data_IF_404928814852
#
_entry.id   IF_404928814852
#
_cell.length_a   1.000
_cell.length_b   1.000
_cell.length_c   1.000
_cell.angle_alpha   90.00
_cell.angle_beta   90.00
_cell.angle_gamma   90.00
#
_symmetry.space_group_name_H-M   'P 1'
#
loop_
_entity.id
_entity.type
_entity.pdbx_description
1 polymer ?
#
# COMPACT_ATOMS: atom_id res chain seq x y z
N UNK A 1 -14.91 0.69 -12.06
CA UNK A 1 -14.26 -1.11 -12.21
C UNK A 1 -12.46 -1.48 -12.88
N UNK A 2 -12.48 -1.00 -14.06
CA UNK A 2 -11.28 -0.99 -14.32
C UNK A 2 -10.13 -0.42 -13.38
N UNK A 3 -10.27 1.29 -13.22
CA UNK A 3 -9.47 1.54 -12.61
C UNK A 3 -9.27 1.04 -11.07
N UNK A 4 -9.71 0.44 -10.32
CA UNK A 4 -9.67 -0.21 -8.98
C UNK A 4 -8.83 -1.74 -9.07
N UNK A 5 -8.74 -2.24 -10.51
CA UNK A 5 -8.38 -3.47 -10.67
C UNK A 5 -6.88 -3.03 -11.14
N UNK A 6 -7.04 -2.20 -11.46
CA UNK A 6 -4.99 -1.29 -12.05
C UNK A 6 -4.66 -0.91 -10.63
N UNK A 7 -5.38 -0.59 -9.92
CA UNK A 7 -5.28 0.45 -8.90
C UNK A 7 -4.60 -1.01 -7.82
N UNK A 8 -5.63 -1.60 -7.62
CA UNK A 8 -5.07 -2.79 -6.62
C UNK A 8 -3.58 -3.76 -6.98
N UNK A 9 -4.32 -4.02 -8.28
CA UNK A 9 -2.90 -5.25 -8.91
C UNK A 9 -1.94 -4.98 -9.52
N UNK A 10 -2.32 -3.39 -10.24
CA UNK A 10 -0.86 -2.49 -10.49
C UNK A 10 0.20 -1.99 -9.47
N UNK A 11 -0.51 -1.98 -8.47
CA UNK A 11 0.34 -0.93 -7.51
C UNK A 11 0.56 -2.10 -6.71
N UNK A 12 0.19 -3.71 -6.41
CA UNK A 12 0.93 -4.78 -5.64
C UNK A 12 1.71 -5.32 -6.69
N UNK A 13 1.56 -5.69 -7.61
CA UNK A 13 2.69 -5.87 -8.83
C UNK A 13 4.27 -5.12 -9.00
N UNK A 14 3.55 -3.75 -9.16
CA UNK A 14 5.14 -2.48 -9.43
C UNK A 14 6.12 -3.18 -7.87
N UNK A 15 4.81 -2.68 -7.07
CA UNK A 15 5.74 -1.96 -5.60
C UNK A 15 6.19 -3.43 -4.96
N UNK A 16 5.31 -4.20 -4.71
CA UNK A 16 5.26 -5.47 -3.64
C UNK A 16 6.29 -6.60 -4.47
N UNK A 17 5.91 -6.75 -5.82
CA UNK A 17 6.58 -7.55 -7.07
C UNK A 17 7.59 -7.24 -7.33
N UNK A 18 8.02 -5.99 -7.79
CA UNK A 18 9.15 -5.52 -8.60
C UNK A 18 10.07 -4.65 -7.08
N UNK A 19 9.27 -3.24 -7.00
CA UNK A 19 10.43 -2.77 -5.66
C UNK A 19 11.18 -3.18 -4.90
N UNK A 20 9.98 -3.86 -4.32
CA UNK A 20 10.38 -4.81 -2.95
C UNK A 20 11.90 -5.27 -2.71
N UNK A 21 11.63 -6.49 -3.64
CA UNK A 21 12.46 -7.53 -3.72
C UNK A 21 14.06 -6.85 -3.67
N UNK A 22 13.93 -5.94 -4.70
CA UNK A 22 14.78 -5.29 -5.23
C UNK A 22 15.64 -4.28 -3.71
N UNK A 23 14.66 -3.71 -3.56
CA UNK A 23 15.56 -3.46 -1.84
C UNK A 23 15.41 -4.05 -0.79
N UNK A 24 15.13 -5.15 -1.07
CA UNK A 24 15.65 -6.28 0.00
C UNK A 24 16.89 -6.50 -0.34
N UNK A 25 17.38 -6.63 -1.64
CA UNK A 25 19.28 -7.11 -2.04
C UNK A 25 19.62 -5.70 -1.50
N UNK A 26 19.37 -4.79 -1.62
CA UNK A 26 20.14 -3.22 -1.02
C UNK A 26 20.62 -2.93 0.36
N UNK A 27 18.73 -3.11 1.21
CA UNK A 27 18.82 -2.66 2.32
C UNK A 27 18.51 -3.84 3.66
N UNK A 28 18.19 -4.93 3.23
CA UNK A 28 18.37 -6.14 3.77
C UNK A 28 17.24 -5.91 4.89
N UNK A 29 17.50 -6.08 6.31
CA UNK A 29 16.41 -6.16 7.25
C UNK A 29 15.48 -4.55 7.61
N UNK A 30 16.64 -3.48 6.85
CA UNK A 30 15.92 -2.05 6.70
C UNK A 30 15.02 -1.86 5.69
N UNK A 31 14.45 -2.78 4.74
CA UNK A 31 13.44 -2.71 3.53
C UNK A 31 12.12 -2.15 4.24
N UNK A 32 12.09 -2.68 5.23
CA UNK A 32 10.59 -2.49 4.87
C UNK A 32 10.31 -1.03 5.63
N UNK A 33 11.73 0.02 6.54
CA UNK A 33 11.84 1.38 6.77
C UNK A 33 11.59 1.82 5.16
N UNK A 34 12.83 1.86 4.79
CA UNK A 34 12.64 2.61 3.27
C UNK A 34 12.20 2.66 2.41
N UNK A 35 11.38 1.30 2.08
CA UNK A 35 10.20 1.01 1.13
C UNK A 35 8.91 2.04 1.70
N UNK A 36 8.62 1.53 2.97
CA UNK A 36 7.25 2.91 3.65
C UNK A 36 7.93 4.09 3.36
N UNK A 37 8.87 4.65 3.37
CA UNK A 37 9.39 6.16 3.34
C UNK A 37 9.00 6.05 1.67
N UNK A 38 9.08 5.21 0.67
CA UNK A 38 8.87 5.21 -0.91
C UNK A 38 7.20 5.12 -1.10
N UNK A 39 6.87 4.87 -0.41
CA UNK A 39 5.37 4.19 -0.53
C UNK A 39 4.72 5.31 0.21
N UNK A 40 4.79 5.90 1.12
CA UNK A 40 4.49 7.08 1.78
C UNK A 40 4.80 8.51 1.44
N UNK A 41 5.56 8.46 0.29
CA UNK A 41 6.03 9.53 -0.78
C UNK A 41 5.10 9.34 -1.67
N UNK A 42 4.91 8.54 -2.25
CA UNK A 42 3.95 8.01 -3.39
C UNK A 42 2.69 8.58 -3.15
N UNK A 43 2.30 8.62 -1.71
CA UNK A 43 0.57 9.24 -1.65
C UNK A 43 0.68 10.74 -1.47
N UNK A 44 1.74 11.11 -1.70
CA UNK A 44 1.81 12.83 -1.25
C UNK A 44 0.61 13.59 -2.37
N UNK A 45 0.59 12.97 -3.61
CA UNK A 45 -0.44 13.82 -4.40
C UNK A 45 -2.38 13.51 -3.85
N UNK A 46 -1.92 12.77 -2.72
CA UNK A 46 -3.49 12.43 -2.59
C UNK A 46 -4.35 13.00 -1.21
N UNK A 47 -2.85 14.05 -1.02
CA UNK A 47 -3.36 14.98 0.46
C UNK A 47 -2.67 14.75 2.30
N UNK A 48 -2.41 15.52 2.14
CA UNK A 48 -2.11 15.45 4.23
C UNK A 48 -2.90 14.08 4.64
N UNK A 49 -4.32 15.15 5.04
CA UNK A 49 -5.16 13.95 5.65
C UNK A 49 -5.06 12.08 5.55
N UNK A 50 -4.78 12.07 4.19
CA UNK A 50 -4.52 10.88 3.67
C UNK A 50 -3.19 10.09 4.16
N UNK A 51 -2.24 11.06 4.00
CA UNK A 51 -0.85 10.62 4.31
C UNK A 51 -0.71 10.03 5.71
N UNK A 52 -1.14 11.13 6.71
CA UNK A 52 -1.02 11.22 8.11
C UNK A 52 -1.94 9.88 8.42
N UNK A 53 -3.14 9.53 8.01
CA UNK A 53 -4.00 8.30 8.26
C UNK A 53 -3.13 6.92 7.85
N UNK A 54 -2.18 6.96 6.89
CA UNK A 54 -1.93 5.87 6.32
C UNK A 54 -0.58 5.21 6.88
N UNK A 55 0.03 6.63 7.28
CA UNK A 55 1.22 6.08 7.92
C UNK A 55 1.58 5.03 8.76
N UNK A 56 0.80 4.97 10.26
CA UNK A 56 0.69 3.49 10.38
C UNK A 56 0.75 2.49 9.55
N UNK A 57 -0.07 2.05 8.81
CA UNK A 57 -0.70 0.54 7.95
C UNK A 57 0.67 0.46 7.01
N UNK A 58 1.14 1.73 6.19
CA UNK A 58 2.07 1.73 5.55
C UNK A 58 3.52 1.12 5.90
N UNK A 59 3.95 1.59 7.52
CA UNK A 59 5.00 0.50 7.61
C UNK A 59 4.40 -0.87 8.08
N UNK A 60 3.23 -0.90 8.65
CA UNK A 60 3.26 -1.78 9.17
C UNK A 60 3.72 -3.15 8.33
N UNK A 61 2.86 -3.01 6.85
CA UNK A 61 2.00 -3.55 6.05
C UNK A 61 3.84 -4.06 5.38
N UNK A 62 4.63 -2.78 5.29
CA UNK A 62 6.00 -3.09 4.57
C UNK A 62 6.76 -4.27 4.97
N UNK A 63 6.99 -4.27 6.86
CA UNK A 63 7.33 -5.30 7.82
C UNK A 63 6.49 -6.28 7.73
N UNK A 64 5.79 -6.46 7.74
CA UNK A 64 4.47 -7.94 7.11
C UNK A 64 5.05 -8.28 6.47
N UNK A 65 5.21 -7.64 4.50
CA UNK A 65 5.64 -8.41 3.66
C UNK A 65 7.08 -8.65 4.06
N UNK A 66 8.01 -7.85 4.96
CA UNK A 66 9.04 -8.62 4.80
C UNK A 66 9.52 -9.66 5.69
N UNK A 67 8.74 -10.18 6.36
CA UNK A 67 8.83 -10.67 7.69
C UNK A 67 7.99 -12.38 7.07
N UNK A 68 7.25 -11.99 6.47
CA UNK A 68 6.08 -13.32 6.03
C UNK A 68 6.87 -13.54 4.70
N UNK A 69 7.59 -12.93 3.92
CA UNK A 69 7.73 -12.88 2.69
C UNK A 69 6.19 -13.30 1.86
N UNK A 70 5.10 -12.76 2.08
CA UNK A 70 3.75 -12.43 1.53
C UNK A 70 3.26 -11.34 1.53
N UNK A 71 2.74 -11.38 0.25
CA UNK A 71 2.07 -9.94 -0.41
C UNK A 71 0.69 -9.85 -0.22
N UNK A 72 0.11 -11.02 0.85
CA UNK A 72 -1.56 -11.47 0.49
C UNK A 72 -2.22 -10.68 2.03
N UNK A 73 -1.28 -10.14 2.80
CA UNK A 73 -1.18 -9.21 4.50
C UNK A 73 -1.59 -7.59 3.88
N UNK A 74 -0.74 -7.67 2.54
CA UNK A 74 -0.98 -6.00 1.63
C UNK A 74 -2.06 -5.72 0.64
N UNK A 75 -2.89 -7.08 0.20
CA UNK A 75 -3.63 -7.27 -1.05
C UNK A 75 -4.71 -7.19 -0.01
N UNK A 76 -4.99 -8.12 1.37
CA UNK A 76 -6.35 -7.35 1.92
C UNK A 76 -6.68 -6.31 2.54
N UNK A 77 -5.74 -5.73 3.25
CA UNK A 77 -5.89 -4.55 3.63
C UNK A 77 -5.72 -3.45 2.44
N UNK A 78 -5.44 -3.57 1.60
CA UNK A 78 -5.55 -2.07 0.03
C UNK A 78 -6.75 -2.84 -0.16
N UNK A 79 -7.36 -4.10 0.15
CA UNK A 79 -8.87 -4.63 -0.51
C UNK A 79 -9.77 -3.85 0.70
N UNK A 80 -9.62 -3.81 1.95
CA UNK A 80 -10.21 -3.32 2.70
C UNK A 80 -10.46 -2.11 2.89
N UNK A 81 -9.47 -1.05 2.92
CA UNK A 81 -9.26 0.47 2.83
C UNK A 81 -9.78 0.91 1.24
N UNK A 82 -9.17 0.24 0.27
CA UNK A 82 -10.00 0.95 -0.93
C UNK A 82 -11.39 0.53 -0.80
N UNK A 83 -11.65 -1.06 -1.12
CA UNK A 83 -12.80 -1.53 -0.78
C UNK A 83 -13.78 -0.74 0.14
N UNK A 84 -13.75 -0.19 0.98
CA UNK A 84 -14.39 0.31 2.35
C UNK A 84 -14.64 1.83 1.52
N UNK A 85 -13.60 2.51 1.24
CA UNK A 85 -13.82 3.92 0.32
C UNK A 85 -15.14 3.99 -0.40
N UNK A 86 -14.50 2.67 -1.42
CA UNK A 86 -15.66 2.49 -2.38
C UNK A 86 -17.23 2.49 -2.03
N UNK A 87 -17.49 1.41 -0.88
CA UNK A 87 -18.83 1.54 -0.68
C UNK A 87 -19.37 2.75 -0.25
N UNK A 88 -18.78 3.16 0.78
CA UNK A 88 -19.26 4.73 1.13
C UNK A 88 -19.73 5.84 0.15
N UNK A 89 -18.57 5.92 -1.41
CA UNK A 89 -19.31 6.62 -2.40
C UNK A 89 -20.29 6.02 -2.74
N UNK A 90 -20.15 4.90 -2.98
CA UNK A 90 -20.93 3.95 -4.32
C UNK A 90 -22.62 3.98 -3.58
N UNK A 91 -22.34 4.07 -2.07
CA UNK A 91 -23.83 3.98 -0.97
C UNK A 91 -23.96 5.93 -1.13
N UNK A 92 -23.28 6.44 -1.41
CA UNK A 92 -23.72 8.08 -1.57
C UNK A 92 -23.48 8.78 0.05
N UNK A 93 -22.93 7.67 0.91
CA UNK A 93 -22.46 8.17 2.20
C UNK A 93 -21.39 9.26 2.44
N UNK A 94 -20.86 9.19 1.40
CA UNK A 94 -19.76 10.35 1.56
C UNK A 94 -19.62 10.88 -0.61
N UNK A 95 -19.19 12.41 -0.67
CA UNK A 95 -19.26 12.70 -1.89
C UNK A 95 -18.52 13.68 -2.30
#
# INVERSE_FOLDING_TARGET
>A
MPLFFFNIVGEGLFWRGYIFPRQELAFGQYTWFVHGCFWWMFHLPFGSALLVTLLPIIFITSFVVQRTKSTWADIIVHTFINGSGFLLVAFGIVG
#
